data_IF_673918800878
#
_entry.id   IF_673918800878
#
_cell.length_a   1.000
_cell.length_b   1.000
_cell.length_c   1.000
_cell.angle_alpha   90.00
_cell.angle_beta   90.00
_cell.angle_gamma   90.00
#
_symmetry.space_group_name_H-M   'P 1'
#
loop_
_entity.id
_entity.type
_entity.pdbx_description
1 polymer ?
#
# COMPACT_ATOMS: atom_id res chain seq x y z
N UNK A 1 -12.03 14.74 -17.84
CA UNK A 1 -10.72 14.17 -18.02
C UNK A 1 -10.33 13.54 -16.40
N UNK A 2 -9.70 13.07 -15.91
CA UNK A 2 -9.36 12.45 -14.73
C UNK A 2 -7.84 12.52 -14.05
N UNK A 3 -8.51 13.61 -13.30
CA UNK A 3 -7.19 14.10 -12.81
C UNK A 3 -6.87 13.41 -11.03
N UNK A 4 -5.93 12.30 -11.11
CA UNK A 4 -5.63 11.36 -10.15
C UNK A 4 -5.12 10.09 -10.71
N UNK A 5 -4.38 9.52 -11.41
CA UNK A 5 -3.29 9.08 -12.07
C UNK A 5 -3.77 7.29 -11.09
N UNK A 6 -4.85 6.96 -11.15
CA UNK A 6 -4.94 5.31 -11.30
C UNK A 6 -6.06 5.21 -12.31
N UNK A 7 -5.42 5.32 -13.16
CA UNK A 7 -6.19 4.92 -14.38
C UNK A 7 -7.54 3.29 -14.15
N UNK A 8 -8.62 3.17 -14.36
CA UNK A 8 -10.28 2.72 -14.09
C UNK A 8 -9.28 0.84 -14.16
N UNK A 9 -8.14 1.05 -15.66
CA UNK A 9 -7.42 0.00 -15.77
C UNK A 9 -7.13 -0.96 -14.92
N UNK A 10 -6.48 -0.30 -14.11
CA UNK A 10 -5.59 -0.55 -12.71
C UNK A 10 -6.49 -1.16 -11.74
N UNK A 11 -7.91 -0.93 -11.22
CA UNK A 11 -8.83 -1.57 -10.60
C UNK A 11 -8.60 -3.00 -11.15
N UNK A 12 -7.97 -3.82 -9.87
CA UNK A 12 -8.14 -5.74 -10.48
C UNK A 12 -9.17 -5.78 -9.91
N UNK A 13 -9.56 -6.88 -10.75
CA UNK A 13 -11.22 -7.50 -9.94
C UNK A 13 -11.16 -8.07 -8.56
N UNK A 14 -12.21 -8.03 -7.81
CA UNK A 14 -12.21 -8.29 -6.63
C UNK A 14 -11.44 -10.04 -6.42
N UNK A 15 -11.65 -10.92 -7.30
CA UNK A 15 -11.11 -12.09 -7.75
C UNK A 15 -9.37 -12.11 -7.34
N UNK A 16 -8.56 -10.72 -7.45
CA UNK A 16 -7.44 -11.03 -7.77
C UNK A 16 -6.70 -10.80 -6.28
N UNK A 17 -7.59 -10.25 -5.30
CA UNK A 17 -7.15 -9.74 -4.01
C UNK A 17 -7.43 -11.07 -3.72
N UNK A 18 -8.23 -11.60 -3.62
CA UNK A 18 -8.77 -13.33 -3.43
C UNK A 18 -7.59 -13.91 -3.11
N UNK A 19 -6.81 -14.28 -4.96
CA UNK A 19 -6.08 -14.88 -5.05
C UNK A 19 -4.63 -15.23 -3.95
N UNK A 20 -4.41 -13.61 -4.30
CA UNK A 20 -3.02 -12.99 -3.56
C UNK A 20 -3.40 -13.58 -2.11
N UNK A 21 -4.29 -13.29 -1.25
CA UNK A 21 -4.41 -13.57 0.06
C UNK A 21 -4.51 -15.21 0.08
N UNK A 22 -4.83 -16.20 -0.85
CA UNK A 22 -4.79 -17.31 -1.11
C UNK A 22 -3.51 -17.93 -1.00
N UNK A 23 -2.30 -17.21 -1.67
CA UNK A 23 -1.15 -17.43 -1.97
C UNK A 23 -0.44 -17.29 -0.86
N UNK A 24 -0.97 -16.05 -0.36
CA UNK A 24 -0.08 -15.91 1.13
C UNK A 24 -0.55 -16.66 2.35
N UNK A 25 -1.68 -17.02 2.23
CA UNK A 25 -2.52 -18.10 3.44
C UNK A 25 -1.45 -19.16 3.23
N UNK A 26 -1.77 -19.85 1.77
CA UNK A 26 -0.75 -20.93 1.30
C UNK A 26 0.76 -21.10 2.08
N UNK A 27 1.38 -20.23 1.77
CA UNK A 27 3.19 -19.76 2.10
C UNK A 27 3.44 -19.56 3.20
N UNK A 28 2.69 -18.89 4.66
CA UNK A 28 3.16 -17.92 5.75
C UNK A 28 1.68 -18.81 6.60
N UNK A 29 1.26 -19.43 6.42
CA UNK A 29 0.16 -19.50 7.38
C UNK A 29 0.33 -21.26 8.00
N UNK A 30 0.67 -21.18 9.17
CA UNK A 30 0.98 -22.77 9.54
C UNK A 30 -0.34 -23.06 9.42
N UNK A 31 -0.29 -24.83 9.62
CA UNK A 31 -2.10 -25.50 9.93
C UNK A 31 -2.02 -25.34 11.02
N UNK A 32 -1.56 -25.22 12.11
CA UNK A 32 -1.66 -25.33 13.64
C UNK A 32 -2.28 -23.84 13.62
N UNK A 33 -2.28 -22.64 12.97
CA UNK A 33 -2.51 -21.58 13.63
C UNK A 33 -4.05 -21.44 12.84
N UNK A 34 -4.62 -22.19 12.28
CA UNK A 34 -6.01 -22.48 11.48
C UNK A 34 -6.78 -22.67 12.57
N UNK A 35 -7.76 -21.74 13.10
CA UNK A 35 -9.18 -22.77 14.18
C UNK A 35 -9.34 -23.57 13.91
N UNK A 36 -9.65 -24.71 14.75
CA UNK A 36 -10.26 -26.06 14.01
C UNK A 36 -11.34 -25.90 13.87
N UNK A 37 -12.05 -24.48 13.80
CA UNK A 37 -13.35 -24.79 13.29
C UNK A 37 -13.82 -24.42 12.06
N UNK A 38 -11.99 -23.76 11.08
CA UNK A 38 -12.00 -23.70 9.95
C UNK A 38 -10.70 -24.47 8.70
N UNK A 39 -10.59 -25.79 9.86
CA UNK A 39 -9.69 -27.15 9.30
C UNK A 39 -10.48 -27.75 8.43
N UNK A 40 -11.85 -27.45 8.09
CA UNK A 40 -12.28 -28.36 6.64
C UNK A 40 -11.58 -28.05 5.81
N UNK A 41 -11.63 -28.90 4.41
CA UNK A 41 -10.96 -29.11 3.11
C UNK A 41 -10.64 -27.45 2.70
N UNK A 42 -9.98 -27.05 2.61
CA UNK A 42 -9.30 -25.59 2.09
C UNK A 42 -9.54 -24.40 2.94
N UNK A 43 -8.27 -24.59 4.46
CA UNK A 43 -8.50 -23.29 5.39
C UNK A 43 -8.57 -22.12 4.90
N UNK A 44 -7.59 -22.01 3.47
CA UNK A 44 -6.90 -20.62 2.94
C UNK A 44 -8.73 -19.83 1.82
N UNK A 45 -10.06 -20.84 1.89
CA UNK A 45 -10.72 -20.44 0.97
C UNK A 45 -11.76 -19.03 1.76
N UNK A 46 -11.25 -19.17 3.65
CA UNK A 46 -11.67 -17.94 4.34
C UNK A 46 -10.76 -17.84 4.99
N UNK A 47 -9.80 -18.04 5.70
CA UNK A 47 -8.61 -17.75 6.38
C UNK A 47 -8.01 -16.67 5.98
N UNK A 48 -8.17 -15.19 6.85
CA UNK A 48 -7.28 -13.97 6.47
C UNK A 48 -6.11 -14.26 7.22
N UNK A 49 -5.29 -14.52 5.94
CA UNK A 49 -4.07 -14.13 6.88
C UNK A 49 -3.55 -12.84 7.99
N UNK A 50 -2.58 -12.69 8.80
CA UNK A 50 -1.80 -11.60 9.24
C UNK A 50 -1.28 -10.67 8.68
N UNK A 51 -1.27 -9.41 9.00
CA UNK A 51 -0.90 -8.60 7.99
C UNK A 51 0.95 -8.48 8.17
N UNK A 52 1.69 -8.79 9.20
CA UNK A 52 2.92 -9.49 9.00
C UNK A 52 3.31 -10.49 7.70
N UNK A 53 2.29 -11.42 7.61
CA UNK A 53 2.12 -12.26 6.09
C UNK A 53 2.10 -12.07 5.11
N UNK A 54 1.46 -10.73 5.09
CA UNK A 54 1.39 -9.88 3.83
C UNK A 54 2.85 -9.12 3.61
N UNK A 55 3.22 -8.76 5.00
CA UNK A 55 4.50 -7.60 4.69
C UNK A 55 5.79 -8.62 4.20
N UNK A 56 5.96 -9.90 4.88
CA UNK A 56 6.99 -10.88 3.84
C UNK A 56 6.51 -11.68 2.49
N UNK A 57 5.30 -11.62 1.99
CA UNK A 57 5.33 -11.96 0.88
C UNK A 57 5.60 -10.63 0.01
N UNK A 58 5.64 -9.33 0.57
CA UNK A 58 6.31 -8.12 -0.24
C UNK A 58 7.38 -8.45 -0.50
N UNK A 59 8.54 -8.70 0.65
CA UNK A 59 9.55 -8.71 0.23
C UNK A 59 10.45 -9.93 0.28
N UNK A 60 9.50 -10.99 -0.20
CA UNK A 60 10.53 -12.02 -0.60
C UNK A 60 11.48 -11.87 -1.94
N UNK A 61 10.71 -11.23 -3.02
CA UNK A 61 11.53 -10.88 -3.95
C UNK A 61 12.60 -9.48 -4.65
N UNK A 62 12.66 -8.97 -2.86
CA UNK A 62 13.31 -7.48 -3.19
C UNK A 62 14.47 -7.39 -3.13
N UNK A 63 15.61 -8.37 -2.98
CA UNK A 63 16.97 -8.61 -3.06
C UNK A 63 17.53 -7.73 -4.26
N UNK A 64 16.96 -7.66 -5.16
CA UNK A 64 17.48 -7.11 -6.62
C UNK A 64 16.57 -6.13 -7.44
N UNK A 65 16.93 -5.43 -8.22
CA UNK A 65 16.01 -4.24 -8.90
C UNK A 65 15.20 -5.04 -9.44
N UNK A 66 15.62 -6.13 -10.55
CA UNK A 66 14.64 -7.26 -11.13
C UNK A 66 13.99 -7.83 -10.80
N UNK A 67 13.53 -8.13 -9.29
CA UNK A 67 12.59 -8.54 -8.53
C UNK A 67 11.51 -7.40 -8.01
N UNK A 68 12.07 -6.00 -7.69
CA UNK A 68 11.49 -5.21 -7.88
C UNK A 68 10.51 -4.97 -8.72
N UNK A 69 11.58 -4.52 -9.97
CA UNK A 69 10.58 -4.47 -11.39
C UNK A 69 9.31 -5.54 -12.09
N UNK A 70 9.18 -6.65 -10.92
CA UNK A 70 8.42 -7.34 -11.36
C UNK A 70 7.30 -7.61 -10.21
N UNK A 71 7.36 -6.77 -8.97
CA UNK A 71 6.24 -6.95 -8.13
C UNK A 71 5.26 -6.67 -8.42
N UNK A 72 3.70 -6.92 -7.91
CA UNK A 72 3.02 -6.27 -8.98
C UNK A 72 2.62 -4.39 -8.61
N UNK A 73 2.26 -3.67 -9.28
CA UNK A 73 1.82 -2.23 -9.57
C UNK A 73 1.59 -1.63 -8.46
N UNK A 74 0.67 -2.36 -7.63
CA UNK A 74 -0.06 -2.16 -6.50
C UNK A 74 0.47 -1.99 -5.10
N UNK A 75 2.22 -2.44 -5.05
CA UNK A 75 2.96 -2.66 -4.14
C UNK A 75 4.31 -2.55 -4.51
N UNK A 76 4.43 -2.40 -5.61
CA UNK A 76 5.79 -2.20 -6.28
C UNK A 76 6.56 -0.15 -5.68
N UNK A 77 7.39 0.04 -5.63
CA UNK A 77 7.53 1.64 -4.93
C UNK A 77 7.46 2.30 -6.33
N UNK A 78 6.75 3.43 -6.25
CA UNK A 78 5.82 4.66 -7.06
C UNK A 78 7.13 5.38 -7.86
N UNK A 79 8.40 5.53 -7.05
CA UNK A 79 9.49 6.10 -8.05
C UNK A 79 9.72 4.94 -8.95
N UNK A 80 9.51 3.58 -9.05
CA UNK A 80 9.22 2.65 -10.13
C UNK A 80 8.16 3.07 -10.96
N UNK A 81 6.76 2.69 -10.56
CA UNK A 81 5.47 2.61 -11.47
C UNK A 81 5.57 3.92 -12.41
N UNK A 82 5.68 5.26 -11.49
CA UNK A 82 5.54 6.37 -12.21
C UNK A 82 6.75 7.59 -12.61
N UNK A 83 7.78 6.73 -12.66
CA UNK A 83 9.19 7.54 -12.55
C UNK A 83 9.31 8.55 -12.11
N UNK A 84 8.78 8.80 -11.09
CA UNK A 84 8.68 10.58 -10.49
C UNK A 84 10.09 11.60 -10.83
N UNK A 85 11.18 11.14 -10.77
CA UNK A 85 12.00 11.89 -11.60
C UNK A 85 12.46 12.09 -12.83
N UNK A 86 11.59 11.45 -13.74
CA UNK A 86 11.86 11.97 -15.27
C UNK A 86 10.66 13.33 -15.71
N UNK A 87 9.66 13.88 -14.58
CA UNK A 87 8.53 14.42 -15.14
C UNK A 87 8.44 15.55 -14.19
N UNK A 88 8.21 16.61 -14.35
CA UNK A 88 8.27 18.24 -13.76
C UNK A 88 6.65 18.13 -13.27
N UNK A 89 6.30 17.63 -12.33
CA UNK A 89 5.08 17.27 -11.47
C UNK A 89 4.78 18.85 -11.06
N UNK A 90 3.35 19.31 -11.69
CA UNK A 90 2.75 20.67 -11.30
C UNK A 90 2.31 21.17 -9.90
N UNK A 91 1.78 19.75 -9.32
CA UNK A 91 1.08 19.22 -8.57
C UNK A 91 1.22 17.94 -7.89
N UNK A 92 0.92 17.42 -6.56
CA UNK A 92 1.23 16.31 -5.94
C UNK A 92 0.05 16.08 -5.09
N UNK A 93 -0.47 15.30 -4.96
CA UNK A 93 -1.53 15.09 -3.82
C UNK A 93 -1.82 13.85 -3.19
N UNK A 94 -1.81 14.24 -2.07
CA UNK A 94 -1.81 13.18 -0.85
C UNK A 94 -3.34 12.20 -0.76
N UNK A 95 -3.42 11.23 -0.29
CA UNK A 95 -4.54 10.33 0.51
C UNK A 95 -5.64 10.83 1.94
N UNK A 96 -4.05 11.19 2.65
CA UNK A 96 -4.90 11.60 3.93
C UNK A 96 -5.55 12.90 3.69
N UNK A 97 -4.40 14.02 3.19
CA UNK A 97 -5.19 15.32 2.91
C UNK A 97 -6.12 15.48 1.10
N UNK A 98 -6.90 14.84 0.76
CA UNK A 98 -7.29 14.51 -0.87
C UNK A 98 -8.07 15.10 -0.83
N UNK A 99 -8.70 15.25 0.28
CA UNK A 99 -10.43 16.62 -0.28
C UNK A 99 -9.44 18.14 -0.38
N UNK A 100 -8.70 18.31 0.44
CA UNK A 100 -8.11 19.56 0.20
C UNK A 100 -6.92 19.71 -0.52
N UNK A 101 -6.49 18.46 -0.62
CA UNK A 101 -5.42 18.71 -1.88
C UNK A 101 -6.49 18.87 -3.36
N UNK A 102 -7.31 17.84 -4.01
CA UNK A 102 -8.22 18.02 -4.93
C UNK A 102 -8.79 19.29 -5.05
N UNK A 103 -9.37 19.96 -3.70
CA UNK A 103 -10.11 21.21 -3.92
C UNK A 103 -9.14 22.50 -4.44
N UNK A 104 -8.18 22.26 -4.02
CA UNK A 104 -7.24 23.18 -4.22
C UNK A 104 -6.22 23.27 -5.73
N UNK A 105 -6.53 21.82 -6.72
CA UNK A 105 -6.27 21.74 -7.12
C UNK A 105 -7.34 22.10 -8.54
N UNK A 106 -8.51 22.16 -8.22
CA UNK A 106 -9.52 22.62 -8.86
C UNK A 106 -9.56 23.78 -9.20
N UNK A 107 -9.32 24.40 -8.11
CA UNK A 107 -9.17 26.23 -7.99
C UNK A 107 -7.94 26.56 -8.68
N UNK A 108 -6.80 25.56 -8.84
CA UNK A 108 -6.16 26.04 -9.90
C UNK A 108 -6.17 26.08 -11.13
N UNK A 109 -7.07 25.27 -11.54
CA UNK A 109 -7.47 25.25 -12.91
C UNK A 109 -8.62 25.50 -13.45
N UNK A 110 -9.70 26.87 -12.36
CA UNK A 110 -10.39 27.41 -12.70
C UNK A 110 -11.61 26.45 -12.64
N UNK A 111 -11.44 25.39 -12.23
CA UNK A 111 -12.73 24.96 -12.45
C UNK A 111 -13.64 24.65 -10.88
N UNK A 112 -14.73 25.72 -11.57
CA UNK A 112 -15.95 25.90 -10.30
C UNK A 112 -17.01 24.13 -10.56
N UNK A 113 -17.36 24.24 -12.04
CA UNK A 113 -18.06 22.87 -11.81
C UNK A 113 -18.26 21.29 -11.65
N UNK A 114 -17.19 21.05 -10.50
CA UNK A 114 -16.99 19.49 -10.61
C UNK A 114 -18.36 18.86 -9.68
N UNK A 115 -18.54 17.92 -10.06
CA UNK A 115 -20.03 17.25 -10.18
C UNK A 115 -18.85 16.20 -8.60
N UNK A 116 -19.24 16.45 -7.44
CA UNK A 116 -18.60 15.65 -5.99
C UNK A 116 -19.75 14.21 -6.29
N UNK A 117 -20.37 13.98 -6.83
CA UNK A 117 -21.17 12.83 -6.21
C UNK A 117 -20.57 11.73 -7.80
N UNK A 118 -19.97 12.39 -8.60
CA UNK A 118 -19.15 11.12 -9.00
C UNK A 118 -17.57 10.65 -8.64
N UNK A 119 -17.90 11.35 -7.47
CA UNK A 119 -16.19 11.17 -6.54
C UNK A 119 -16.37 9.34 -5.69
N UNK A 120 -16.00 9.17 -6.54
CA UNK A 120 -15.38 7.31 -6.08
C UNK A 120 -13.93 7.97 -5.57
N UNK A 121 -13.98 7.84 -4.11
CA UNK A 121 -12.55 8.04 -3.66
C UNK A 121 -12.26 7.12 -2.34
N UNK A 122 -11.28 6.56 -2.44
CA UNK A 122 -11.12 5.25 -0.99
C UNK A 122 -10.50 6.35 0.05
N UNK A 123 -11.69 6.37 0.90
CA UNK A 123 -10.99 7.50 2.58
C UNK A 123 -9.40 7.11 2.75
N UNK A 124 -8.45 7.89 2.70
CA UNK A 124 -7.16 7.19 3.35
C UNK A 124 -7.75 6.73 4.70
N UNK A 125 -7.02 5.73 5.19
CA UNK A 125 -7.41 5.49 6.54
C UNK A 125 -6.39 6.40 7.73
N UNK A 126 -7.23 6.55 8.71
CA UNK A 126 -6.37 7.86 9.63
C UNK A 126 -4.88 6.87 9.96
N UNK A 127 -4.31 7.94 10.42
CA UNK A 127 -2.67 7.44 10.75
C UNK A 127 -2.81 6.46 11.63
N UNK A 128 -3.87 6.28 12.59
CA UNK A 128 -3.47 5.47 13.94
C UNK A 128 -3.53 4.06 13.52
N UNK A 129 -4.91 3.80 12.17
CA UNK A 129 -4.95 2.30 11.97
C UNK A 129 -3.50 1.77 10.95
N UNK A 130 -2.67 2.83 10.64
CA UNK A 130 -1.56 2.04 10.21
C UNK A 130 -0.28 2.25 11.18
N UNK A 131 -0.49 2.71 12.49
CA UNK A 131 0.24 3.09 13.47
C UNK A 131 -0.13 1.58 14.00
N UNK A 132 -1.19 1.10 14.06
CA UNK A 132 -1.51 -0.81 14.55
C UNK A 132 -1.16 -1.54 13.27
N UNK A 133 -1.45 -1.70 12.42
CA UNK A 133 -0.47 -2.12 11.52
C UNK A 133 0.69 -2.42 11.33
N UNK A 134 1.74 -1.45 11.86
CA UNK A 134 3.02 -1.43 12.02
C UNK A 134 3.39 -1.65 13.46
N UNK A 135 2.61 -1.69 14.50
CA UNK A 135 2.78 -2.50 16.15
C UNK A 135 3.17 -3.81 15.64
N UNK A 136 2.26 -4.09 15.08
CA UNK A 136 1.86 -6.18 14.96
C UNK A 136 3.45 -6.54 13.99
N UNK A 137 4.61 -5.44 13.60
CA UNK A 137 5.42 -6.35 12.79
C UNK A 137 7.07 -6.37 13.19
N UNK A 138 7.64 -7.35 13.63
CA UNK A 138 8.99 -6.66 13.89
C UNK A 138 9.83 -6.15 13.10
N UNK A 139 10.64 -5.50 14.16
CA UNK A 139 11.80 -4.20 13.73
C UNK A 139 12.46 -4.66 12.62
N UNK A 140 12.99 -6.05 12.17
CA UNK A 140 13.82 -6.10 11.21
C UNK A 140 12.96 -6.12 9.48
N UNK A 141 11.50 -6.44 9.94
CA UNK A 141 10.43 -6.47 8.89
C UNK A 141 10.24 -5.06 8.39
N UNK A 142 9.94 -4.23 9.46
CA UNK A 142 10.16 -3.06 9.22
C UNK A 142 11.07 -2.05 8.63
N UNK A 143 12.22 -2.51 9.03
CA UNK A 143 13.33 -2.09 8.29
C UNK A 143 13.95 -2.25 6.87
N UNK A 144 13.54 -3.62 6.58
CA UNK A 144 13.62 -3.91 4.99
C UNK A 144 11.92 -3.32 4.46
N UNK A 145 10.89 -2.99 5.16
CA UNK A 145 10.15 -2.35 4.08
C UNK A 145 10.45 -0.77 3.90
N UNK A 146 11.36 0.06 5.11
CA UNK A 146 12.02 0.75 4.89
C UNK A 146 13.08 0.93 3.74
N UNK A 147 13.49 0.71 3.86
CA UNK A 147 14.68 0.01 2.91
C UNK A 147 13.83 0.23 1.08
N UNK A 148 12.86 -1.02 1.36
CA UNK A 148 11.73 -0.74 0.21
C UNK A 148 11.64 0.41 -0.67
N UNK A 149 11.18 1.18 0.27
CA UNK A 149 9.98 2.18 -0.14
C UNK A 149 10.75 3.90 0.70
N UNK A 150 12.25 3.22 0.44
CA UNK A 150 12.94 4.65 1.20
C UNK A 150 13.24 5.99 -0.02
N UNK A 151 13.22 5.56 -0.94
CA UNK A 151 13.10 6.98 -2.25
C UNK A 151 11.76 6.79 -2.03
N UNK A 152 10.76 6.76 -2.32
CA UNK A 152 9.46 7.08 -2.35
C UNK A 152 9.08 7.83 -0.59
N UNK A 153 9.76 7.15 0.09
CA UNK A 153 9.31 8.21 1.66
C UNK A 153 10.51 9.76 1.30
N UNK A 154 11.13 9.46 1.02
CA UNK A 154 12.00 11.11 0.83
C UNK A 154 11.53 11.75 -0.08
N UNK A 155 11.27 11.38 -1.68
CA UNK A 155 10.56 11.97 -2.65
C UNK A 155 9.02 13.12 -2.23
N UNK A 156 8.18 11.81 -1.14
CA UNK A 156 6.86 12.47 -0.57
C UNK A 156 6.85 12.59 0.46
N UNK A 157 7.70 12.81 1.11
CA UNK A 157 8.40 13.65 2.57
C UNK A 157 7.56 13.19 3.56
N UNK A 158 7.28 11.37 3.59
CA UNK A 158 6.78 10.70 4.57
C UNK A 158 7.80 10.64 5.88
N UNK A 159 7.66 10.04 6.58
CA UNK A 159 9.12 9.79 7.89
C UNK A 159 8.01 8.39 8.52
N UNK A 160 8.53 7.30 8.41
CA UNK A 160 8.71 6.30 9.51
C UNK A 160 8.61 6.45 10.31
N UNK A 161 8.84 7.12 11.11
CA UNK A 161 8.76 7.25 12.51
C UNK A 161 7.01 7.88 12.56
N UNK A 162 6.53 8.35 11.83
CA UNK A 162 4.97 8.60 11.99
C UNK A 162 4.37 8.12 12.10
N UNK A 163 4.49 6.38 11.90
CA UNK A 163 3.93 5.57 11.80
C UNK A 163 3.82 4.64 12.99
N UNK A 164 5.98 4.32 13.03
CA UNK A 164 6.11 3.43 14.34
C UNK A 164 6.34 4.08 15.48
N UNK A 165 5.66 3.72 16.43
CA UNK A 165 5.99 4.10 17.90
C UNK A 165 6.90 3.20 18.62
N UNK A 166 8.38 3.36 18.12
CA UNK A 166 9.20 2.56 18.91
C UNK A 166 10.07 4.03 18.82
N UNK A 167 10.72 4.04 20.13
CA UNK A 167 11.87 4.99 20.33
C UNK A 167 13.50 4.91 20.03
N UNK A 168 13.23 3.33 19.56
CA UNK A 168 15.21 3.36 19.14
C UNK A 168 14.64 2.12 17.70
N UNK A 169 13.94 2.43 17.05
CA UNK A 169 14.08 1.48 15.68
C UNK A 169 15.35 2.09 14.54
N UNK A 170 15.84 1.41 14.71
CA UNK A 170 17.77 1.12 14.51
C UNK A 170 17.44 0.33 13.35
N UNK A 171 17.63 1.20 12.31
CA UNK A 171 17.78 0.29 10.79
C UNK A 171 19.09 0.78 10.08
#
# INVERSE_FOLDING_TARGET
>A
ERIATLAKDRIQPETYYDDVRKVICRRYTHPDWVPSSLKEDHPCETFVPPFKHFVEFILTNTGSYSGITQMDGHWQPYTVVCQVCKFKYNFIGKYETFDNDFNSLLKRLNVSDWNNEKRRGASGHNKWTYQQLFSSLPDNLICRLKRLYNDDLQFFNYRIEDYVNRTTLIC
#
